data_IF_796026099566
#
_entry.id   IF_796026099566
#
_cell.length_a   1.000
_cell.length_b   1.000
_cell.length_c   1.000
_cell.angle_alpha   90.00
_cell.angle_beta   90.00
_cell.angle_gamma   90.00
#
_symmetry.space_group_name_H-M   'P 1'
#
loop_
_entity.id
_entity.type
_entity.pdbx_description
1 polymer ?
#
# COMPACT_ATOMS: atom_id res chain seq x y z
N UNK A 1 25.30 9.96 -3.67
CA UNK A 1 24.19 9.74 -4.35
C UNK A 1 23.91 8.30 -3.65
N UNK A 2 21.94 8.00 -3.70
CA UNK A 2 21.55 7.24 -3.24
C UNK A 2 21.37 6.16 -3.76
N UNK A 3 21.53 4.71 -3.67
CA UNK A 3 21.49 3.20 -4.53
C UNK A 3 19.95 3.10 -4.70
N UNK A 4 19.31 3.00 -4.10
CA UNK A 4 17.71 2.76 -3.40
C UNK A 4 16.57 3.89 -3.06
N UNK A 5 15.58 3.84 -3.40
CA UNK A 5 14.44 4.27 -3.04
C UNK A 5 13.77 3.97 -2.47
N UNK A 6 12.71 4.01 -1.40
CA UNK A 6 11.23 3.17 -0.88
C UNK A 6 10.23 4.34 -1.25
N UNK A 7 9.43 4.52 -1.86
CA UNK A 7 8.20 5.47 -1.48
C UNK A 7 7.39 4.56 -0.85
N UNK A 8 6.68 5.35 0.11
CA UNK A 8 5.35 5.67 0.51
C UNK A 8 4.12 5.26 -0.35
N UNK A 9 2.93 4.72 -0.57
CA UNK A 9 2.60 4.67 -1.88
C UNK A 9 1.17 5.24 -1.25
N UNK A 10 0.12 5.42 -0.40
CA UNK A 10 -1.27 5.97 0.08
C UNK A 10 -0.35 7.06 0.54
N UNK A 11 -1.45 8.42 -0.05
CA UNK A 11 -1.14 9.71 0.21
C UNK A 11 0.23 10.15 -0.55
N UNK A 12 0.88 9.48 -1.22
CA UNK A 12 2.46 9.92 -1.85
C UNK A 12 2.73 9.55 -2.79
N UNK A 13 2.39 8.11 -3.24
CA UNK A 13 2.74 8.21 -4.78
C UNK A 13 1.24 7.94 -5.48
N UNK A 14 0.22 7.50 -4.62
CA UNK A 14 -1.56 7.59 -5.12
C UNK A 14 -1.92 8.62 -4.21
N UNK A 15 -2.71 9.94 -4.84
CA UNK A 15 -4.03 10.94 -3.71
C UNK A 15 -5.01 10.57 -3.07
N UNK A 16 -4.81 8.87 -2.81
CA UNK A 16 -5.75 8.44 -1.88
C UNK A 16 -5.20 7.09 -1.34
N UNK A 17 -6.00 7.14 -0.28
CA UNK A 17 -6.27 5.96 0.91
C UNK A 17 -6.80 4.62 0.38
N UNK A 18 -6.19 3.94 -0.16
CA UNK A 18 -6.16 2.32 -0.78
C UNK A 18 -7.36 1.59 -0.19
N UNK A 19 -7.75 1.56 0.97
CA UNK A 19 -8.14 0.34 1.68
C UNK A 19 -10.07 1.47 1.60
N UNK A 20 -10.01 2.55 2.06
CA UNK A 20 -10.81 3.75 2.12
C UNK A 20 -11.72 3.77 0.63
N UNK A 21 -10.72 3.55 -0.39
CA UNK A 21 -11.54 3.55 -1.68
C UNK A 21 -11.69 2.41 -2.33
N UNK A 22 -11.52 1.01 -1.94
CA UNK A 22 -12.05 -0.42 -2.11
C UNK A 22 -13.59 -0.41 -1.07
N UNK A 23 -13.64 0.24 -0.68
CA UNK A 23 -14.76 0.63 0.10
C UNK A 23 -15.87 1.64 -0.02
N UNK A 24 -15.89 2.93 -1.21
CA UNK A 24 -16.53 3.89 -1.19
C UNK A 24 -17.94 3.56 -0.81
N UNK A 25 -18.48 2.80 -0.63
CA UNK A 25 -19.88 2.79 -0.05
C UNK A 25 -19.73 2.41 1.38
N UNK A 26 -19.06 2.16 2.20
CA UNK A 26 -18.92 2.37 3.51
C UNK A 26 -17.88 3.44 4.53
N UNK A 27 -17.52 4.43 3.27
CA UNK A 27 -16.46 5.50 3.38
C UNK A 27 -16.23 6.27 5.00
N UNK A 28 -17.49 6.36 5.24
CA UNK A 28 -18.13 6.90 6.39
C UNK A 28 -17.71 5.66 8.01
N UNK A 29 -17.68 4.71 7.31
CA UNK A 29 -17.18 3.83 8.95
C UNK A 29 -16.00 3.75 8.98
N UNK A 30 -14.90 4.10 7.75
CA UNK A 30 -13.50 3.25 7.49
C UNK A 30 -12.89 4.91 7.70
N UNK A 31 -12.95 5.47 7.07
CA UNK A 31 -11.96 7.22 6.69
C UNK A 31 -11.57 7.48 8.19
N UNK A 32 -12.69 7.53 9.68
CA UNK A 32 -12.67 7.55 10.78
C UNK A 32 -11.69 6.65 11.63
N UNK A 33 -11.47 5.28 11.19
CA UNK A 33 -10.35 4.49 11.88
C UNK A 33 -9.40 4.13 11.16
N UNK A 34 -9.16 4.81 9.69
CA UNK A 34 -7.84 5.51 9.20
C UNK A 34 -7.23 6.54 9.64
N UNK A 35 -7.74 7.39 9.85
CA UNK A 35 -7.80 8.54 10.42
C UNK A 35 -7.12 8.90 11.99
N UNK A 36 -7.80 7.98 12.82
CA UNK A 36 -7.63 7.56 14.11
C UNK A 36 -6.05 6.81 14.35
N UNK A 37 -5.90 5.60 13.41
CA UNK A 37 -4.41 4.97 13.15
C UNK A 37 -3.36 6.19 12.85
N UNK A 38 -3.51 6.80 11.78
CA UNK A 38 -2.79 7.47 11.25
C UNK A 38 -2.20 8.26 11.80
N UNK A 39 -3.48 9.07 12.86
CA UNK A 39 -2.97 10.39 14.18
C UNK A 39 -2.15 9.62 15.51
N UNK A 40 -2.08 8.16 15.43
CA UNK A 40 -1.82 7.62 16.68
C UNK A 40 -2.06 7.55 17.77
N UNK A 41 -4.00 7.74 17.35
CA UNK A 41 -5.15 7.88 18.71
C UNK A 41 -5.30 6.50 18.89
N UNK A 42 -5.03 5.33 17.87
CA UNK A 42 -4.97 4.13 18.14
C UNK A 42 -3.87 3.52 17.28
N UNK A 43 -3.37 2.19 17.94
CA UNK A 43 -2.57 1.31 17.24
C UNK A 43 -3.36 0.93 15.48
N UNK A 44 -2.77 0.78 15.13
CA UNK A 44 -2.84 0.47 13.69
C UNK A 44 -3.21 -0.95 13.26
N UNK A 45 -2.78 -1.86 13.89
CA UNK A 45 -3.37 -3.22 14.40
C UNK A 45 -4.92 -3.57 14.71
N UNK A 46 -4.91 -2.54 15.43
CA UNK A 46 -6.67 -2.86 16.67
C UNK A 46 -7.55 -2.23 15.39
N UNK A 47 -7.24 -1.80 14.47
CA UNK A 47 -8.33 -0.89 13.45
C UNK A 47 -8.09 -1.97 11.88
N UNK A 48 -6.90 -2.77 11.84
CA UNK A 48 -6.38 -3.04 10.40
C UNK A 48 -7.73 -3.85 9.98
N UNK A 49 -7.86 -5.43 10.94
CA UNK A 49 -8.99 -6.29 10.53
C UNK A 49 -10.32 -5.87 10.38
N UNK A 50 -10.79 -4.87 11.22
CA UNK A 50 -11.70 -4.19 11.57
C UNK A 50 -12.76 -3.38 10.14
N UNK A 51 -11.55 -3.20 9.57
CA UNK A 51 -11.80 -1.94 8.50
C UNK A 51 -11.69 -3.02 7.05
N UNK A 52 -11.22 -3.74 7.20
CA UNK A 52 -11.44 -4.76 6.12
C UNK A 52 -12.77 -5.82 5.96
N UNK A 53 -12.96 -6.14 7.15
CA UNK A 53 -14.28 -6.74 7.73
C UNK A 53 -15.90 -6.07 7.64
N UNK A 54 -15.18 -4.73 7.39
CA UNK A 54 -16.63 -3.53 6.96
C UNK A 54 -16.44 -3.60 5.59
N UNK A 55 -15.51 -3.60 4.84
CA UNK A 55 -15.53 -3.60 3.23
C UNK A 55 -16.66 -4.84 3.04
N UNK A 56 -16.37 -6.36 3.67
CA UNK A 56 -17.14 -7.66 3.33
C UNK A 56 -16.41 -7.51 1.96
N UNK A 57 -15.50 -8.14 1.88
CA UNK A 57 -14.72 -8.21 0.66
C UNK A 57 -14.93 -9.63 0.02
N UNK A 58 -16.12 -9.27 -1.29
CA UNK A 58 -16.31 -10.99 -2.46
C UNK A 58 -15.96 -10.31 -3.12
N UNK A 59 -15.12 -10.68 -4.32
CA UNK A 59 -14.71 -10.52 -5.70
C UNK A 59 -14.28 -9.08 -6.15
N UNK A 60 -15.28 -7.71 -5.51
CA UNK A 60 -15.10 -6.71 -5.81
C UNK A 60 -14.03 -6.11 -5.74
N UNK A 61 -12.94 -6.71 -4.38
CA UNK A 61 -11.41 -6.58 -4.58
C UNK A 61 -10.87 -6.09 -5.97
N UNK A 62 -11.11 -7.49 -6.59
CA UNK A 62 -9.91 -7.16 -8.14
C UNK A 62 -10.63 -6.14 -8.99
N UNK A 63 -12.01 -6.01 -8.95
CA UNK A 63 -12.48 -4.87 -10.17
C UNK A 63 -13.14 -3.69 -9.27
N UNK A 64 -12.30 -2.99 -8.37
CA UNK A 64 -12.37 -1.77 -7.42
C UNK A 64 -10.69 -1.53 -7.78
N UNK A 65 -9.36 -2.23 -7.47
CA UNK A 65 -8.54 -2.16 -7.85
C UNK A 65 -7.99 -1.55 -8.64
N UNK A 66 -8.63 -1.82 -9.99
CA UNK A 66 -7.91 -1.31 -11.75
C UNK A 66 -8.57 0.22 -11.43
N UNK A 67 -8.85 0.98 -10.86
CA UNK A 67 -9.47 2.33 -10.32
C UNK A 67 -8.36 2.94 -9.89
N UNK A 68 -7.22 2.64 -9.24
CA UNK A 68 -5.57 3.03 -8.39
C UNK A 68 -5.04 3.29 -9.09
N UNK A 69 -4.97 3.26 -11.25
CA UNK A 69 -3.74 3.42 -12.08
C UNK A 69 -3.76 4.84 -11.89
N UNK A 70 -3.05 5.33 -13.12
CA UNK A 70 -2.04 6.56 -13.72
C UNK A 70 -2.66 8.00 -12.98
N UNK A 71 -4.46 7.91 -13.18
CA UNK A 71 -4.74 9.16 -13.29
C UNK A 71 -5.02 9.27 -11.96
N UNK A 72 -4.79 8.57 -11.00
CA UNK A 72 -5.13 8.88 -9.11
C UNK A 72 -3.50 9.08 -8.89
N UNK A 73 -2.22 9.06 -9.42
CA UNK A 73 -1.11 9.46 -9.13
C UNK A 73 -1.02 10.51 -8.61
N UNK A 74 -0.29 11.17 -7.51
CA UNK A 74 0.54 12.45 -6.96
C UNK A 74 1.14 13.20 -8.66
N UNK A 75 0.68 14.36 -8.57
CA UNK A 75 1.37 15.03 -10.01
C UNK A 75 2.58 15.22 -9.93
N UNK A 76 3.72 14.93 -11.00
CA UNK A 76 5.10 14.79 -10.38
C UNK A 76 5.48 13.08 -10.12
N UNK A 77 5.23 12.26 -9.67
CA UNK A 77 4.98 11.34 -9.58
C UNK A 77 5.71 10.42 -10.59
N UNK A 78 5.06 10.15 -11.39
CA UNK A 78 5.51 9.93 -13.01
C UNK A 78 7.14 10.28 -13.29
N UNK A 79 6.97 11.27 -13.34
CA UNK A 79 8.62 12.42 -13.69
C UNK A 79 9.71 11.93 -12.59
N UNK A 80 9.06 11.87 -11.33
CA UNK A 80 10.30 11.99 -9.95
C UNK A 80 10.91 9.99 -10.42
N UNK A 81 9.84 9.14 -10.53
CA UNK A 81 10.31 7.85 -11.25
C UNK A 81 10.66 7.71 -11.72
N UNK A 82 10.60 8.05 -13.04
CA UNK A 82 11.35 7.78 -14.53
C UNK A 82 12.83 8.50 -13.98
N UNK A 83 12.92 9.61 -13.43
CA UNK A 83 14.53 10.28 -13.32
C UNK A 83 15.25 9.74 -12.61
N UNK A 84 14.65 8.55 -11.10
CA UNK A 84 15.51 7.82 -10.00
C UNK A 84 16.16 6.43 -11.27
N UNK A 85 14.87 5.97 -12.13
CA UNK A 85 14.88 4.78 -13.29
C UNK A 85 16.08 5.16 -14.15
N UNK A 86 16.20 6.32 -14.61
CA UNK A 86 17.13 6.81 -15.46
C UNK A 86 18.37 7.01 -14.75
N UNK A 87 18.35 7.36 -13.55
CA UNK A 87 19.73 7.94 -12.69
C UNK A 87 20.32 6.06 -12.13
N UNK A 88 19.54 5.33 -12.81
CA UNK A 88 20.11 3.67 -12.50
C UNK A 88 19.98 3.15 -10.56
N UNK A 89 19.10 4.34 -10.17
CA UNK A 89 18.98 4.25 -8.93
C UNK A 89 17.19 3.33 -8.55
N UNK A 90 17.36 2.02 -7.63
CA UNK A 90 16.70 1.43 -7.21
C UNK A 90 15.15 1.53 -6.62
N UNK A 91 13.85 1.94 -7.32
CA UNK A 91 13.15 2.07 -6.85
C UNK A 91 12.09 1.09 -6.29
N UNK A 92 11.63 0.78 -4.97
CA UNK A 92 10.43 0.26 -4.37
C UNK A 92 9.47 0.69 -3.83
N UNK A 93 8.18 0.10 -3.81
CA UNK A 93 7.04 1.14 -3.57
C UNK A 93 6.79 0.10 -1.70
N UNK A 94 6.86 0.96 -0.63
CA UNK A 94 6.34 -0.15 0.45
C UNK A 94 4.92 0.82 1.23
N UNK A 95 4.27 -0.25 1.68
CA UNK A 95 2.66 0.51 1.99
C UNK A 95 2.32 -0.68 2.99
N UNK A 96 0.93 -0.55 3.69
CA UNK A 96 0.30 -0.83 4.49
C UNK A 96 -1.30 -0.92 3.76
N UNK A 97 -1.03 -0.66 2.52
CA UNK A 97 -2.48 -0.95 2.10
C UNK A 97 -2.19 -2.11 1.31
N UNK A 98 -3.20 -2.88 0.75
CA UNK A 98 -3.19 -3.89 -0.11
C UNK A 98 -2.51 -3.88 -1.70
N UNK A 99 -2.04 -5.45 -1.90
CA UNK A 99 -0.98 -5.38 -2.96
C UNK A 99 -1.49 -5.51 -3.69
N UNK A 100 -2.69 -5.91 -4.59
CA UNK A 100 -3.30 -6.26 -5.87
C UNK A 100 -3.56 -4.43 -6.08
N UNK A 101 -3.86 -3.60 -5.15
CA UNK A 101 -3.99 -2.53 -5.66
C UNK A 101 -2.98 -1.38 -5.55
N UNK A 102 -1.52 -1.58 -5.13
CA UNK A 102 -0.22 -0.77 -5.00
C UNK A 102 0.12 -1.58 -5.99
N UNK A 103 -0.17 -3.24 -6.85
CA UNK A 103 0.30 -3.07 -8.14
C UNK A 103 -0.24 -2.61 -9.47
N UNK A 104 -1.08 -2.03 -9.20
CA UNK A 104 -1.51 -0.50 -10.01
C UNK A 104 -0.50 0.38 -10.46
N UNK A 105 -0.67 0.61 -8.94
CA UNK A 105 0.32 2.19 -8.89
C UNK A 105 1.70 1.65 -9.62
N UNK A 106 2.45 0.29 -8.93
CA UNK A 106 3.70 0.04 -9.79
C UNK A 106 3.77 0.20 -10.44
N UNK A 107 2.60 -0.84 -11.66
CA UNK A 107 2.79 -0.94 -13.30
C UNK A 107 2.51 0.80 -13.76
N UNK A 108 1.38 1.53 -13.69
CA UNK A 108 1.81 2.84 -14.10
C UNK A 108 3.47 3.56 -13.89
N UNK A 109 4.08 2.74 -12.68
CA UNK A 109 5.33 3.64 -12.49
C UNK A 109 6.68 3.15 -13.28
N UNK A 110 6.55 1.57 -13.62
CA UNK A 110 7.24 0.60 -14.59
C UNK A 110 8.34 0.07 -12.73
N UNK A 111 7.34 0.01 -11.91
CA UNK A 111 8.15 -0.48 -10.86
C UNK A 111 8.29 -2.26 -10.60
N UNK A 112 8.63 -2.71 -10.55
CA UNK A 112 8.85 -4.63 -10.70
C UNK A 112 7.87 -5.01 -9.40
N UNK A 113 7.33 -5.68 -9.64
CA UNK A 113 6.16 -6.21 -9.03
C UNK A 113 7.41 -6.80 -7.11
N UNK A 114 8.78 -7.42 -7.92
CA UNK A 114 9.35 -8.09 -6.98
C UNK A 114 9.91 -6.85 -5.61
N UNK A 115 9.50 -5.84 -5.77
CA UNK A 115 9.88 -4.45 -5.49
C UNK A 115 8.77 -3.71 -4.68
N UNK A 116 7.37 -4.22 -4.51
CA UNK A 116 6.53 -4.13 -4.29
C UNK A 116 6.57 -4.36 -2.28
N UNK A 117 6.33 -4.15 -1.69
CA UNK A 117 5.87 -4.40 0.05
C UNK A 117 4.37 -3.83 0.15
N UNK A 118 3.59 -4.84 0.04
CA UNK A 118 2.38 -4.13 0.56
C UNK A 118 1.76 -5.95 1.02
N UNK A 119 0.53 -5.62 1.71
CA UNK A 119 -0.20 -6.52 2.42
C UNK A 119 -0.95 -7.11 1.98
N UNK A 120 -0.26 -8.91 1.60
CA UNK A 120 -1.05 -9.92 0.78
C UNK A 120 -2.63 -10.01 1.13
N UNK A 121 -3.19 -10.43 -0.13
CA UNK A 121 -5.08 -10.87 0.18
C UNK A 121 -4.62 -12.34 -0.29
N UNK A 122 -5.39 -13.09 0.80
CA UNK A 122 -5.77 -14.34 0.75
C UNK A 122 -7.31 -14.22 -0.23
N UNK A 123 -7.51 -15.55 -1.26
CA UNK A 123 -8.66 -15.92 -1.70
C UNK A 123 -9.26 -17.24 -1.93
N UNK A 124 -9.95 -17.68 -1.10
CA UNK A 124 -10.42 -19.02 -1.39
C UNK A 124 -10.62 -19.29 -3.29
N UNK A 125 -10.76 -21.11 -2.97
CA UNK A 125 -10.95 -21.38 -4.88
C UNK A 125 -11.89 -21.01 -5.32
N UNK A 126 -13.19 -20.58 -4.70
CA UNK A 126 -14.47 -19.47 -5.27
C UNK A 126 -14.20 -18.30 -5.99
N UNK A 127 -12.95 -18.16 -5.87
CA UNK A 127 -12.30 -16.25 -5.75
C UNK A 127 -12.84 -15.44 -4.68
N UNK A 128 -13.42 -15.89 -3.47
CA UNK A 128 -13.97 -14.83 -2.24
C UNK A 128 -12.56 -14.80 -1.36
N UNK A 129 -13.17 -13.35 -0.90
CA UNK A 129 -11.60 -12.97 0.18
C UNK A 129 -12.08 -13.86 1.32
N UNK A 130 -10.96 -14.78 1.24
CA UNK A 130 -10.31 -15.64 2.85
C UNK A 130 -9.76 -14.90 3.86
N UNK A 131 -8.93 -13.91 3.54
CA UNK A 131 -7.99 -13.28 4.67
C UNK A 131 -7.01 -12.21 4.19
N UNK A 132 -6.24 -12.10 5.16
CA UNK A 132 -4.86 -11.12 4.40
C UNK A 132 -4.07 -11.59 5.30
N UNK A 133 -2.54 -11.42 4.80
CA UNK A 133 -1.66 -11.90 5.46
C UNK A 133 -1.42 -10.83 7.16
N UNK A 134 -1.94 -11.68 8.13
CA UNK A 134 -1.79 -11.00 9.23
C UNK A 134 -0.64 -11.26 9.95
N UNK A 135 0.66 -11.47 9.42
CA UNK A 135 2.05 -11.85 9.84
C UNK A 135 2.54 -11.13 9.57
N UNK A 136 2.42 -10.32 8.19
CA UNK A 136 2.54 -9.07 7.63
C UNK A 136 2.97 -8.17 8.70
N UNK A 137 4.42 -7.08 8.46
CA UNK A 137 4.63 -6.34 9.69
C UNK A 137 3.82 -4.92 9.77
N UNK A 138 3.46 -4.90 8.04
CA UNK A 138 2.69 -3.71 7.85
C UNK A 138 1.17 -3.67 7.86
N UNK A 139 0.86 -4.42 8.77
CA UNK A 139 -0.54 -4.23 9.49
C UNK A 139 -0.37 -3.51 10.79
N UNK A 140 0.95 -3.35 11.12
CA UNK A 140 1.07 -2.97 12.85
C UNK A 140 2.07 -1.38 12.48
N UNK A 141 2.08 -0.60 13.31
CA UNK A 141 2.67 0.46 13.56
C UNK A 141 4.17 -0.39 13.52
N UNK A 142 4.68 1.23 13.34
CA UNK A 142 6.02 0.94 12.59
C UNK A 142 6.85 -0.70 11.53
N UNK A 143 5.63 -1.11 10.93
CA UNK A 143 5.40 -1.91 10.19
C UNK A 143 6.69 -1.70 8.86
N UNK A 144 6.64 -0.53 8.26
CA UNK A 144 7.62 -0.01 7.53
C UNK A 144 8.83 0.30 7.84
N UNK A 145 9.30 0.50 8.48
CA UNK A 145 10.61 0.38 9.22
C UNK A 145 11.25 -1.02 9.43
N UNK A 146 10.25 -2.11 9.93
CA UNK A 146 10.86 -3.50 10.13
C UNK A 146 10.87 -3.81 8.99
N UNK A 147 9.92 -3.67 7.96
CA UNK A 147 10.23 -4.47 6.61
C UNK A 147 11.72 -3.66 5.93
N UNK A 148 11.76 -1.93 5.88
CA UNK A 148 12.71 -1.58 5.53
C UNK A 148 14.26 -2.45 5.92
N UNK A 149 14.22 -2.75 6.89
CA UNK A 149 15.34 -3.54 8.00
C UNK A 149 15.84 -4.99 7.71
N UNK A 150 14.40 -5.58 6.96
CA UNK A 150 14.41 -6.96 6.32
C UNK A 150 15.30 -6.77 5.05
N UNK A 151 15.14 -5.76 4.05
CA UNK A 151 15.59 -5.53 2.76
C UNK A 151 17.63 -5.12 3.01
N UNK A 152 17.64 -5.53 4.40
CA UNK A 152 18.97 -5.48 4.13
C UNK A 152 20.16 -3.98 2.93
N UNK A 153 19.45 -3.49 3.09
CA UNK A 153 20.17 -2.05 2.59
C UNK A 153 21.06 -1.35 3.54
N UNK A 154 22.30 -0.78 3.70
CA UNK A 154 23.18 -0.12 4.12
C UNK A 154 22.37 1.38 4.78
N UNK A 155 21.01 1.79 5.41
CA UNK A 155 20.79 2.80 5.67
C UNK A 155 21.76 3.39 6.76
N UNK A 156 21.29 4.71 6.46
CA UNK A 156 22.05 6.11 7.56
C UNK A 156 21.02 6.84 7.62
N UNK A 157 19.99 7.02 8.85
CA UNK A 157 19.42 7.62 9.35
C UNK A 157 20.32 8.88 9.81
N UNK A 158 19.96 10.02 9.01
CA UNK A 158 20.78 11.36 9.56
C UNK A 158 19.47 12.34 11.00
#
# INVERSE_FOLDING_TARGET
MYRTVLFDCDTTLSAMEGIDELAREYRDQIVPLTEAAMRGEVPLESVYARRLAIIGLPTRVRSSASGMGVERLVPGTRDTVDALHRAGIDVHIISGGLRPAVLFVADALGVAHDKVHAVDLYFDEAGDFAGFDEASPLTRDGGKPAVIQALGAPWRAR
#
